data_IF_520125004067
#
_entry.id   IF_520125004067
#
_cell.length_a   1.000
_cell.length_b   1.000
_cell.length_c   1.000
_cell.angle_alpha   90.00
_cell.angle_beta   90.00
_cell.angle_gamma   90.00
#
_symmetry.space_group_name_H-M   'P 1'
#
loop_
_entity.id
_entity.type
_entity.pdbx_description
1 polymer ?
#
# COMPACT_ATOMS: atom_id res chain seq x y z
N UNK A 1 -16.60 6.37 10.08
CA UNK A 1 -15.30 6.06 9.61
C UNK A 1 -15.28 7.12 8.32
N UNK A 2 -16.61 7.39 6.99
CA UNK A 2 -17.06 8.42 6.86
C UNK A 2 -16.43 9.72 7.25
N UNK A 3 -17.33 9.71 8.59
CA UNK A 3 -17.48 11.30 9.71
C UNK A 3 -15.75 11.44 10.15
N UNK A 4 -14.79 10.50 9.91
CA UNK A 4 -13.55 10.89 10.54
C UNK A 4 -13.05 11.41 9.52
N UNK A 5 -12.95 11.42 8.35
CA UNK A 5 -12.22 11.57 7.29
C UNK A 5 -12.96 13.16 7.07
N UNK A 6 -14.31 13.15 6.59
CA UNK A 6 -15.25 14.67 6.62
C UNK A 6 -14.99 15.52 7.50
N UNK A 7 -14.52 15.24 8.91
CA UNK A 7 -14.21 16.54 9.94
C UNK A 7 -12.92 16.95 9.92
N UNK A 8 -12.13 15.58 10.20
CA UNK A 8 -10.83 16.09 10.06
C UNK A 8 -9.70 16.44 8.79
N UNK A 9 -10.10 16.16 7.97
CA UNK A 9 -9.54 16.34 6.29
C UNK A 9 -10.03 17.50 5.57
N UNK A 10 -9.42 17.99 4.69
CA UNK A 10 -9.73 18.53 4.02
C UNK A 10 -9.39 17.80 2.21
N UNK A 11 -10.04 17.54 1.60
CA UNK A 11 -9.68 16.37 0.45
C UNK A 11 -10.25 17.15 -1.22
N UNK A 12 -9.71 17.38 -2.53
CA UNK A 12 -9.78 17.58 -3.43
C UNK A 12 -11.50 16.35 -3.71
N UNK A 13 -12.23 17.14 -4.56
CA UNK A 13 -13.77 16.22 -4.77
C UNK A 13 -13.86 14.81 -3.45
N UNK A 14 -14.20 15.66 -2.07
CA UNK A 14 -14.21 15.17 -1.04
C UNK A 14 -15.54 14.04 -1.37
N UNK A 15 -16.61 14.36 -1.96
CA UNK A 15 -17.99 13.24 -2.10
C UNK A 15 -17.30 11.74 -2.77
N UNK A 16 -16.28 12.20 -3.84
CA UNK A 16 -15.83 10.81 -4.58
C UNK A 16 -14.62 10.06 -3.25
N UNK A 17 -13.77 10.95 -2.97
CA UNK A 17 -12.53 10.58 -1.92
C UNK A 17 -12.97 9.88 -0.67
N UNK A 18 -13.27 10.45 0.07
CA UNK A 18 -13.78 10.26 1.05
C UNK A 18 -14.22 8.69 1.46
N UNK A 19 -15.48 8.31 0.19
CA UNK A 19 -16.27 7.17 0.48
C UNK A 19 -14.73 5.75 0.27
N UNK A 20 -13.97 6.31 -0.75
CA UNK A 20 -12.63 5.36 -1.29
C UNK A 20 -11.90 5.25 -0.21
N UNK A 21 -11.61 6.54 0.57
CA UNK A 21 -10.74 6.07 1.77
C UNK A 21 -11.27 5.87 2.92
N UNK A 22 -12.97 5.54 3.26
CA UNK A 22 -13.80 5.12 4.51
C UNK A 22 -13.66 3.48 4.09
N UNK A 23 -13.82 2.97 2.98
CA UNK A 23 -13.98 2.03 2.25
C UNK A 23 -12.84 0.95 2.60
N UNK A 24 -11.52 1.38 2.13
CA UNK A 24 -10.35 1.19 2.13
C UNK A 24 -10.08 1.02 3.65
N UNK A 25 -9.80 1.91 4.63
CA UNK A 25 -9.68 2.08 6.01
C UNK A 25 -10.36 0.77 6.71
N UNK A 26 -11.58 0.27 6.01
CA UNK A 26 -12.31 -0.88 6.82
C UNK A 26 -12.06 -2.27 6.01
N UNK A 27 -11.52 -2.11 5.37
CA UNK A 27 -11.09 -3.34 3.88
C UNK A 27 -10.86 -4.46 4.90
N UNK A 28 -11.11 -5.70 5.12
CA UNK A 28 -10.66 -6.79 5.39
C UNK A 28 -9.76 -7.79 4.64
N UNK A 29 -8.59 -7.52 4.72
CA UNK A 29 -7.37 -8.16 4.12
C UNK A 29 -7.45 -8.98 4.20
N UNK A 30 -7.73 -9.99 5.18
CA UNK A 30 -7.87 -11.56 5.14
C UNK A 30 -8.74 -12.34 4.56
N UNK A 31 -10.10 -11.43 4.46
CA UNK A 31 -10.78 -11.97 2.85
C UNK A 31 -10.47 -11.46 1.27
N UNK A 32 -9.59 -10.62 1.07
CA UNK A 32 -9.15 -10.42 -0.21
C UNK A 32 -8.88 -11.08 -1.15
N UNK A 33 -8.97 -11.92 -2.21
CA UNK A 33 -8.01 -12.28 -2.95
C UNK A 33 -6.74 -11.86 -4.13
N UNK A 34 -7.42 -10.29 -4.25
CA UNK A 34 -6.55 -9.56 -4.84
C UNK A 34 -6.36 -8.50 -4.00
N UNK A 35 -4.95 -7.94 -3.73
CA UNK A 35 -4.37 -7.20 -2.96
C UNK A 35 -5.13 -5.72 -3.66
N UNK A 36 -6.25 -5.16 -2.62
CA UNK A 36 -6.01 -3.30 -3.40
C UNK A 36 -5.10 -2.50 -2.78
N UNK A 37 -4.63 -1.84 -4.01
CA UNK A 37 -3.65 -1.00 -3.62
C UNK A 37 -3.71 0.70 -3.16
N UNK A 38 -3.56 1.84 -2.31
CA UNK A 38 -4.14 2.69 -2.31
C UNK A 38 -3.15 4.07 -2.68
N UNK A 39 -3.07 4.35 -3.73
CA UNK A 39 -2.10 5.40 -3.75
C UNK A 39 -2.82 6.92 -2.94
N UNK A 40 -1.86 7.61 -2.69
CA UNK A 40 -1.87 9.04 -2.00
C UNK A 40 -0.52 9.53 -2.71
N UNK A 41 -1.34 10.87 -3.43
CA UNK A 41 -0.55 11.15 -4.31
C UNK A 41 -0.78 12.86 -4.42
N UNK A 42 0.19 13.84 -4.33
CA UNK A 42 0.13 14.95 -3.62
C UNK A 42 1.35 15.81 -4.10
N UNK A 43 1.11 17.09 -3.89
CA UNK A 43 2.33 18.68 -3.78
C UNK A 43 3.00 18.10 -1.89
N UNK A 44 4.18 17.94 -1.74
CA UNK A 44 5.10 18.48 -0.68
C UNK A 44 4.05 19.13 0.53
N UNK A 45 3.81 19.06 1.90
CA UNK A 45 2.76 19.70 2.32
C UNK A 45 1.23 19.16 2.58
N UNK A 46 0.93 18.25 1.90
CA UNK A 46 -0.22 18.18 1.04
C UNK A 46 -0.79 17.26 2.45
N UNK A 47 -0.18 16.74 3.15
CA UNK A 47 -0.83 16.19 4.79
C UNK A 47 -0.95 14.52 4.27
N UNK A 48 -0.20 14.06 3.31
CA UNK A 48 -0.29 12.98 2.93
C UNK A 48 0.02 11.92 4.22
N UNK A 49 1.07 12.10 4.42
CA UNK A 49 1.61 11.40 5.64
C UNK A 49 0.62 11.54 6.86
N UNK A 50 0.12 12.32 6.97
CA UNK A 50 -0.93 12.67 7.96
C UNK A 50 -2.06 11.61 7.89
N UNK A 51 -2.62 11.76 6.53
CA UNK A 51 -3.92 10.56 6.32
C UNK A 51 -3.02 9.27 6.00
N UNK A 52 -2.28 8.81 6.28
CA UNK A 52 -1.64 7.67 5.96
C UNK A 52 -1.29 7.38 7.53
N UNK A 53 -1.28 8.21 8.38
CA UNK A 53 -1.24 7.75 10.10
C UNK A 53 -2.68 7.10 10.49
N UNK A 54 -3.77 8.00 9.88
CA UNK A 54 -5.00 7.02 10.09
C UNK A 54 -4.93 5.83 9.91
N UNK A 55 -4.63 5.29 9.12
CA UNK A 55 -4.48 3.66 8.31
C UNK A 55 -3.34 2.92 9.36
N UNK A 56 -2.27 3.35 9.49
CA UNK A 56 -0.94 3.26 11.00
C UNK A 56 -1.91 2.66 11.91
N UNK A 57 -3.07 3.92 12.64
CA UNK A 57 -3.80 3.54 13.72
C UNK A 57 -4.49 2.52 13.63
N UNK A 58 -5.27 2.73 12.39
CA UNK A 58 -7.08 1.84 12.72
C UNK A 58 -6.21 0.42 12.39
N UNK A 59 -5.09 0.35 11.77
CA UNK A 59 -4.85 -1.39 11.34
C UNK A 59 -3.95 -1.82 12.55
N UNK A 60 -3.46 -0.51 13.33
CA UNK A 60 -2.01 -1.08 14.40
C UNK A 60 -0.93 -1.34 13.88
N UNK A 61 -0.31 -1.10 12.92
CA UNK A 61 0.71 -1.45 11.96
C UNK A 61 1.82 0.20 12.15
N UNK A 62 3.12 -0.33 11.83
CA UNK A 62 4.17 1.04 11.09
C UNK A 62 4.05 1.72 10.35
N UNK A 63 4.10 2.64 10.03
CA UNK A 63 4.45 3.45 8.99
C UNK A 63 5.67 3.33 8.65
N UNK A 64 6.30 2.73 7.32
CA UNK A 64 7.24 2.17 6.64
C UNK A 64 8.15 3.36 5.88
N UNK A 65 9.08 3.38 5.79
CA UNK A 65 9.96 4.97 4.95
C UNK A 65 10.34 4.30 3.81
N UNK A 66 10.54 4.39 2.92
CA UNK A 66 11.19 4.42 1.31
C UNK A 66 12.30 4.26 1.85
N UNK A 67 13.15 3.93 2.69
CA UNK A 67 14.37 3.60 3.04
C UNK A 67 14.39 2.23 3.36
N UNK A 68 13.33 1.49 3.93
CA UNK A 68 13.31 0.20 4.65
C UNK A 68 14.16 -0.61 3.08
N UNK A 69 14.47 -1.87 4.08
CA UNK A 69 15.50 -3.22 3.09
C UNK A 69 14.06 -4.03 2.89
N UNK A 70 14.29 -4.79 1.80
CA UNK A 70 13.49 -5.96 1.55
C UNK A 70 13.23 -6.43 2.64
N UNK A 71 14.26 -7.05 3.44
CA UNK A 71 14.08 -7.93 4.68
C UNK A 71 13.02 -7.12 5.83
N UNK A 72 13.50 -5.70 5.87
CA UNK A 72 12.42 -5.34 6.91
C UNK A 72 11.31 -5.14 6.51
N UNK A 73 10.64 -5.44 5.50
CA UNK A 73 9.40 -5.01 5.25
C UNK A 73 8.54 -6.66 5.11
N UNK A 74 9.92 -7.65 4.56
CA UNK A 74 9.11 -8.79 4.95
C UNK A 74 8.66 -9.16 6.44
N UNK A 75 10.11 -8.97 7.09
CA UNK A 75 9.91 -9.48 8.54
C UNK A 75 8.27 -8.70 9.24
N UNK A 76 8.38 -7.63 8.42
CA UNK A 76 6.83 -6.73 9.33
C UNK A 76 5.71 -7.49 8.69
N UNK A 77 5.63 -7.76 7.39
CA UNK A 77 5.07 -8.68 6.45
C UNK A 77 4.78 -9.91 7.78
N UNK A 78 5.50 -10.59 7.99
CA UNK A 78 5.84 -12.16 8.72
C UNK A 78 5.11 -11.63 10.15
N UNK A 79 5.60 -10.94 10.92
CA UNK A 79 5.09 -10.49 12.13
C UNK A 79 3.85 -10.17 12.30
N UNK A 80 3.41 -9.38 11.22
CA UNK A 80 1.79 -8.74 11.70
C UNK A 80 0.68 -9.39 10.91
N UNK A 81 0.77 -10.09 10.02
CA UNK A 81 0.26 -10.66 8.68
C UNK A 81 -0.37 -11.77 9.47
N UNK A 82 -0.36 -12.84 10.32
CA UNK A 82 -0.58 -14.05 11.19
C UNK A 82 -0.31 -13.48 12.54
N UNK A 83 -1.89 -14.05 13.36
CA UNK A 83 -1.75 -14.11 14.94
C UNK A 83 -1.28 -15.32 15.66
N UNK A 84 -1.24 -15.14 16.53
CA UNK A 84 -0.93 -16.36 17.51
C UNK A 84 -1.33 -17.64 17.72
N UNK A 85 -2.64 -17.57 16.95
CA UNK A 85 -3.38 -18.91 16.16
C UNK A 85 -2.77 -19.09 14.97
N UNK A 86 -2.05 -18.59 14.43
CA UNK A 86 -1.95 -19.29 12.83
C UNK A 86 -2.41 -18.47 11.59
N UNK A 87 -3.84 -17.88 12.26
CA UNK A 87 -4.51 -17.18 11.74
C UNK A 87 -4.21 -15.88 10.50
N UNK A 88 -4.63 -15.71 9.23
CA UNK A 88 -4.64 -14.54 8.52
C UNK A 88 -5.38 -13.13 9.27
N UNK A 89 -4.21 -12.26 9.86
CA UNK A 89 -4.90 -10.72 10.66
C UNK A 89 -5.27 -9.84 9.56
N UNK A 90 -6.01 -9.01 9.55
CA UNK A 90 -6.39 -7.35 8.93
C UNK A 90 -5.10 -6.84 9.34
N UNK A 91 -4.42 -6.87 7.85
CA UNK A 91 -2.60 -5.87 7.89
C UNK A 91 -2.92 -5.38 6.50
N UNK A 92 -2.63 -3.98 7.06
CA UNK A 92 -1.99 -3.31 5.46
C UNK A 92 -0.43 -2.78 5.87
N UNK A 93 0.11 -2.98 4.74
CA UNK A 93 1.28 -2.42 4.92
C UNK A 93 1.41 -0.38 4.38
N UNK A 94 1.82 0.08 5.22
CA UNK A 94 1.77 2.01 4.71
C UNK A 94 3.39 2.24 4.73
N UNK A 95 3.54 2.48 3.41
CA UNK A 95 4.43 3.05 2.94
C UNK A 95 4.60 4.57 2.68
N UNK A 96 5.63 4.94 3.70
CA UNK A 96 5.68 6.70 3.07
C UNK A 96 6.73 7.17 2.57
N UNK A 97 6.58 8.25 1.82
CA UNK A 97 7.37 8.86 0.63
C UNK A 97 8.01 8.16 -0.42
N UNK A 98 7.25 7.07 -0.94
CA UNK A 98 7.63 6.12 -1.97
C UNK A 98 8.21 7.05 -3.38
N UNK A 99 9.55 6.84 -3.50
CA UNK A 99 10.25 7.39 -4.97
C UNK A 99 10.64 6.55 -5.83
N UNK A 100 11.00 6.89 -6.98
CA UNK A 100 11.19 5.94 -8.14
C UNK A 100 12.32 5.03 -8.14
N UNK A 101 13.16 5.52 -7.60
CA UNK A 101 14.25 4.54 -6.89
C UNK A 101 13.88 3.66 -5.93
N UNK A 102 12.78 3.54 -5.34
CA UNK A 102 12.26 1.95 -4.57
C UNK A 102 11.53 1.19 -5.03
N UNK A 103 10.61 1.97 -6.09
CA UNK A 103 9.84 1.04 -7.21
C UNK A 103 11.00 0.38 -8.83
N UNK A 104 12.32 1.20 -8.47
CA UNK A 104 13.23 0.48 -9.91
C UNK A 104 14.08 -0.86 -9.00
N UNK A 105 14.08 -0.89 -7.82
CA UNK A 105 14.69 -1.88 -6.62
C UNK A 105 13.82 -3.06 -7.21
N UNK A 106 14.58 -4.07 -7.95
CA UNK A 106 13.78 -5.55 -8.17
C UNK A 106 12.79 -6.49 -6.92
N UNK A 107 14.26 -6.47 -6.44
CA UNK A 107 13.72 -7.16 -5.00
C UNK A 107 11.93 -6.68 -4.51
N UNK A 108 12.05 -5.02 -4.15
CA UNK A 108 10.77 -4.98 -4.03
C UNK A 108 9.81 -4.60 -4.92
N UNK A 109 10.13 -4.84 -6.27
CA UNK A 109 9.35 -4.86 -7.16
C UNK A 109 8.19 -6.61 -7.04
N UNK A 110 9.15 -7.08 -6.98
CA UNK A 110 8.98 -8.46 -6.87
C UNK A 110 8.14 -8.90 -5.28
N UNK A 111 8.29 -8.11 -4.30
CA UNK A 111 7.82 -8.41 -3.38
C UNK A 111 6.26 -8.08 -3.98
N UNK A 112 6.19 -6.26 -4.00
CA UNK A 112 4.83 -5.78 -4.98
C UNK A 112 3.69 -6.56 -5.44
N UNK A 113 4.93 -7.70 -6.16
CA UNK A 113 4.09 -8.24 -7.71
C UNK A 113 3.38 -10.06 -7.08
N UNK A 114 4.60 -10.02 -6.19
CA UNK A 114 4.06 -11.49 -5.59
C UNK A 114 3.24 -11.34 -4.46
N UNK A 115 2.94 -10.11 -3.86
CA UNK A 115 2.04 -10.05 -2.97
C UNK A 115 0.53 -9.90 -3.41
N UNK A 116 0.38 -9.40 -4.77
CA UNK A 116 -1.02 -9.02 -5.46
C UNK A 116 -1.96 -9.97 -5.41
N UNK A 117 -1.80 -11.23 -5.05
CA UNK A 117 -2.29 -12.47 -5.47
C UNK A 117 -2.22 -13.52 -4.46
N UNK A 118 -3.20 -13.96 -4.02
CA UNK A 118 -3.15 -15.09 -3.26
C UNK A 118 -2.51 -16.42 -3.83
N UNK A 119 -2.53 -16.75 -4.42
CA UNK A 119 -2.29 -17.91 -5.62
C UNK A 119 -0.48 -17.20 -5.54
N UNK A 120 -0.03 -16.32 -5.93
CA UNK A 120 1.51 -16.23 -5.69
C UNK A 120 1.94 -15.69 -4.87
N UNK A 121 1.36 -15.61 -3.06
CA UNK A 121 1.59 -15.11 -2.10
C UNK A 121 2.78 -15.47 -1.77
N UNK A 122 3.26 -16.65 -1.87
CA UNK A 122 4.76 -17.10 -1.49
C UNK A 122 5.98 -17.02 -1.92
N UNK A 123 6.72 -16.57 -1.61
CA UNK A 123 7.77 -15.91 -1.96
C UNK A 123 9.13 -17.22 -1.76
N UNK A 124 10.17 -17.62 -2.09
CA UNK A 124 11.21 -18.78 -1.59
C UNK A 124 12.65 -17.53 -1.55
N UNK A 125 13.69 -18.25 -0.60
CA UNK A 125 14.78 -17.91 -0.84
C UNK A 125 15.38 -19.24 -0.46
N UNK A 126 16.57 -19.38 -1.24
CA UNK A 126 17.44 -20.86 -1.15
C UNK A 126 18.55 -20.15 0.61
N UNK A 127 18.29 -21.24 1.64
CA UNK A 127 19.15 -21.04 2.41
C UNK A 127 20.52 -22.29 2.18
N UNK A 128 21.61 -21.59 2.20
CA UNK A 128 22.83 -22.69 2.80
C UNK A 128 22.36 -23.89 3.13
N UNK A 129 21.98 -24.89 2.20
CA UNK A 129 21.44 -26.05 3.17
C UNK A 129 20.91 -26.78 2.36
N UNK A 130 20.44 -26.28 1.11
CA UNK A 130 19.31 -26.84 -0.07
C UNK A 130 18.13 -26.52 0.49
N UNK A 131 17.74 -26.57 1.08
CA UNK A 131 16.21 -26.04 1.99
C UNK A 131 15.76 -24.54 1.22
N UNK A 132 14.42 -24.29 0.79
CA UNK A 132 14.23 -23.07 0.52
C UNK A 132 13.53 -23.03 1.87
N UNK A 133 13.72 -21.39 2.22
CA UNK A 133 13.06 -20.79 3.16
C UNK A 133 11.87 -20.11 2.34
N UNK A 134 10.22 -20.20 2.70
CA UNK A 134 9.19 -19.39 2.25
C UNK A 134 8.63 -18.61 3.36
N UNK A 135 8.55 -17.20 2.54
CA UNK A 135 7.96 -16.15 3.07
C UNK A 135 5.73 -15.68 2.84
N UNK A 136 5.54 -15.05 3.30
CA UNK A 136 4.16 -14.81 3.18
C UNK A 136 4.22 -13.75 3.04
N UNK A 137 3.75 -12.80 1.37
CA UNK A 137 3.68 -11.99 0.79
C UNK A 137 2.64 -10.90 0.27
N UNK A 138 1.51 -12.19 0.57
CA UNK A 138 0.11 -11.48 0.21
C UNK A 138 -0.19 -10.25 1.43
N UNK A 139 -0.15 -8.88 0.80
CA UNK A 139 -0.63 -7.40 1.32
C UNK A 139 -1.52 -6.32 1.18
N UNK A 140 -2.21 -6.14 1.69
CA UNK A 140 -2.84 -4.59 0.92
C UNK A 140 -2.03 -3.30 1.23
N UNK A 141 -1.37 -2.39 0.03
CA UNK A 141 -0.46 -1.32 0.12
C UNK A 141 -1.14 -0.26 0.29
N UNK A 142 -0.92 1.07 1.13
CA UNK A 142 -1.12 2.23 1.54
C UNK A 142 0.09 3.03 0.93
N UNK A 143 0.39 3.90 -0.02
CA UNK A 143 1.47 4.10 -0.51
C UNK A 143 1.27 6.08 -0.30
N UNK A 144 2.10 6.89 -0.10
CA UNK A 144 2.33 8.23 -0.37
C UNK A 144 3.63 8.41 -1.18
N UNK A 145 3.70 9.01 -2.39
CA UNK A 145 3.99 9.56 -3.12
C UNK A 145 4.02 10.81 -3.45
N UNK A 146 5.27 11.49 -3.30
CA UNK A 146 5.22 13.53 -3.85
C UNK A 146 5.41 13.33 -5.56
N UNK A 147 4.12 14.12 -6.05
CA UNK A 147 3.78 14.55 -7.21
C UNK A 147 5.17 15.63 -7.60
N UNK A 148 6.30 15.25 -8.12
CA UNK A 148 7.19 16.38 -8.83
C UNK A 148 6.23 16.39 -10.19
N UNK A 149 5.84 17.90 -10.61
CA UNK A 149 5.43 18.71 -11.27
C UNK A 149 6.08 18.81 -12.87
N UNK A 150 6.85 17.52 -13.08
CA UNK A 150 7.31 17.59 -14.58
C UNK A 150 7.49 16.29 -15.25
N UNK A 151 6.90 15.14 -15.38
CA UNK A 151 7.06 14.11 -16.27
C UNK A 151 5.57 13.44 -16.76
N UNK A 152 5.55 14.04 -17.82
CA UNK A 152 4.07 12.83 -18.58
C UNK A 152 4.28 12.01 -18.50
N UNK A 153 3.80 10.84 -17.95
CA UNK A 153 4.24 9.36 -18.22
C UNK A 153 2.35 9.13 -18.50
N UNK A 154 2.66 7.91 -19.59
CA UNK A 154 1.32 7.33 -20.11
C UNK A 154 0.54 6.79 -19.23
N UNK A 155 -0.48 7.59 -19.25
CA UNK A 155 -1.95 7.18 -18.17
C UNK A 155 -2.90 6.65 -19.21
N UNK A 156 -3.29 5.32 -18.58
CA UNK A 156 -4.42 5.10 -19.82
C UNK A 156 -5.73 5.84 -18.86
N UNK A 157 -6.01 6.61 -19.66
CA UNK A 157 -7.10 7.39 -19.09
C UNK A 157 -8.18 7.35 -19.11
N UNK A 158 -9.09 7.44 -18.53
CA UNK A 158 -10.15 7.45 -18.07
C UNK A 158 -10.20 9.27 -17.79
N UNK A 159 -10.41 9.90 -19.03
CA UNK A 159 -11.18 11.44 -19.36
C UNK A 159 -12.61 11.63 -18.54
N UNK A 160 -12.31 12.28 -17.48
CA UNK A 160 -13.48 13.74 -17.23
C UNK A 160 -12.51 14.88 -16.56
N UNK A 161 -11.95 15.59 -17.43
CA UNK A 161 -11.75 17.30 -16.85
C UNK A 161 -11.22 17.11 -15.53
N UNK A 162 -9.74 17.91 -15.85
CA UNK A 162 -9.38 18.88 -14.75
C UNK A 162 -9.57 18.38 -13.17
N UNK A 163 -8.20 18.68 -12.62
CA UNK A 163 -7.92 18.93 -11.68
C UNK A 163 -6.82 17.69 -10.59
N UNK A 164 -6.93 17.00 -10.21
CA UNK A 164 -6.45 16.25 -9.38
C UNK A 164 -6.47 14.06 -9.49
N UNK A 165 -5.64 13.64 -9.52
CA UNK A 165 -6.13 12.33 -10.15
C UNK A 165 -5.30 11.29 -8.92
N UNK A 166 -7.15 10.52 -8.32
CA UNK A 166 -6.85 9.61 -8.29
C UNK A 166 -6.47 8.29 -8.64
N UNK A 167 -5.37 7.68 -8.77
CA UNK A 167 -5.08 6.68 -9.85
C UNK A 167 -5.27 5.28 -8.59
N UNK A 168 -6.15 4.41 -8.74
CA UNK A 168 -6.83 2.95 -9.15
C UNK A 168 -6.29 2.30 -9.92
N UNK A 169 -4.91 1.73 -9.75
CA UNK A 169 -4.54 1.08 -11.13
C UNK A 169 -4.60 -0.56 -10.29
N UNK A 170 -5.08 -1.03 -11.46
CA UNK A 170 -5.26 -2.50 -11.42
C UNK A 170 -4.24 -3.07 -12.29
N UNK A 171 -3.12 -3.63 -11.43
CA UNK A 171 -1.56 -4.58 -12.20
C UNK A 171 -2.33 -5.22 -12.95
N UNK A 172 -2.10 -5.07 -14.41
CA UNK A 172 -3.03 -6.50 -15.33
C UNK A 172 -1.13 -6.83 -15.61
#
# INVERSE_FOLDING_TARGET
>A
MIELFSNFFVIPHAHIQIPILAAYATLPSALCTVAPILWLEGAAGSGKSNLMNVFVAIHQVKAQNASWIFASIRNEIEMNSVDERGEERHFVLCVDNLNESTIKNENLYTLFWCGYHRKNSITAIAVLGGENMEFKTFITYANTKVSLKNRRFVTTDLRRNKGDRLVVRKFC
#
